data_IF_928247890158
#
_entry.id   IF_928247890158
#
_cell.length_a   1.000
_cell.length_b   1.000
_cell.length_c   1.000
_cell.angle_alpha   90.00
_cell.angle_beta   90.00
_cell.angle_gamma   90.00
#
_symmetry.space_group_name_H-M   'P 1'
#
loop_
_entity.id
_entity.type
_entity.pdbx_description
1 polymer ?
#
# COMPACT_ATOMS: atom_id res chain seq x y z
N UNK A 1 20.74 -6.51 21.45
CA UNK A 1 20.01 -6.85 19.69
C UNK A 1 18.54 -6.02 20.77
N UNK A 2 18.01 -4.95 20.43
CA UNK A 2 16.47 -5.06 20.55
C UNK A 2 15.78 -5.93 19.86
N UNK A 3 14.83 -6.42 20.99
CA UNK A 3 13.58 -7.19 21.04
C UNK A 3 12.75 -6.66 20.15
N UNK A 4 12.38 -7.36 18.76
CA UNK A 4 11.64 -7.08 17.79
C UNK A 4 9.76 -6.87 18.95
N UNK A 5 9.12 -6.21 18.45
CA UNK A 5 7.97 -5.88 19.08
C UNK A 5 6.42 -5.74 18.08
N UNK A 6 7.02 -5.37 16.90
CA UNK A 6 5.85 -5.13 15.93
C UNK A 6 6.98 -5.54 14.48
N UNK A 7 6.07 -6.03 13.52
CA UNK A 7 6.22 -6.56 12.20
C UNK A 7 5.29 -5.85 11.24
N UNK A 8 5.76 -4.82 10.24
CA UNK A 8 5.12 -3.96 9.15
C UNK A 8 5.49 -4.73 8.02
N UNK A 9 4.75 -5.24 7.43
CA UNK A 9 5.05 -6.41 6.44
C UNK A 9 4.27 -5.82 4.73
N UNK A 10 4.79 -5.24 3.76
CA UNK A 10 4.15 -5.45 2.59
C UNK A 10 3.61 -6.51 2.05
N UNK A 11 2.84 -7.05 1.08
CA UNK A 11 2.34 -8.04 0.35
C UNK A 11 2.39 -8.62 -0.59
N UNK A 12 2.57 -7.78 -1.72
CA UNK A 12 2.93 -8.20 -3.30
C UNK A 12 4.35 -8.34 -3.52
N UNK A 13 4.97 -9.57 -3.68
CA UNK A 13 5.78 -10.00 -3.96
C UNK A 13 6.73 -10.30 -2.64
N UNK A 14 6.22 -9.88 -1.53
CA UNK A 14 6.65 -10.36 -0.02
C UNK A 14 5.98 -11.58 1.04
N UNK A 15 4.83 -11.14 0.63
CA UNK A 15 4.11 -12.58 1.89
C UNK A 15 3.35 -13.57 0.76
N UNK A 16 2.80 -12.56 -0.36
CA UNK A 16 2.25 -13.70 -1.33
C UNK A 16 3.47 -13.65 -2.33
N UNK A 17 3.41 -15.13 -2.77
CA UNK A 17 4.29 -15.76 -3.87
C UNK A 17 3.50 -14.96 -5.38
N UNK A 18 4.35 -15.63 -6.26
CA UNK A 18 3.85 -15.60 -7.52
C UNK A 18 2.55 -15.85 -8.29
N UNK A 19 1.58 -16.60 -7.19
CA UNK A 19 0.57 -17.31 -7.79
C UNK A 19 -0.55 -16.79 -7.20
N UNK A 20 0.06 -15.82 -5.95
CA UNK A 20 -1.19 -15.04 -4.92
C UNK A 20 -1.23 -15.43 -4.01
N UNK A 21 0.03 -17.10 -3.74
CA UNK A 21 -0.63 -17.86 -1.96
C UNK A 21 0.36 -16.75 -1.20
N UNK A 22 -0.32 -16.91 0.02
CA UNK A 22 0.58 -16.92 1.33
C UNK A 22 1.68 -17.67 1.24
N UNK A 23 2.89 -17.24 1.75
CA UNK A 23 4.02 -17.80 2.98
C UNK A 23 3.46 -18.73 3.91
N UNK A 24 3.47 -19.82 3.51
CA UNK A 24 2.68 -21.51 4.46
C UNK A 24 3.59 -21.18 5.72
N UNK A 25 5.29 -20.93 5.63
CA UNK A 25 5.91 -20.94 6.75
C UNK A 25 5.83 -19.91 7.77
N UNK A 26 5.36 -18.40 7.44
CA UNK A 26 4.82 -17.08 7.74
C UNK A 26 3.71 -17.79 8.51
N UNK A 27 2.64 -18.26 7.77
CA UNK A 27 1.48 -18.52 8.29
C UNK A 27 1.23 -19.68 9.47
N UNK A 28 2.34 -20.66 9.67
CA UNK A 28 2.76 -21.05 10.43
C UNK A 28 2.96 -20.69 11.43
N UNK A 29 3.68 -19.84 11.68
CA UNK A 29 4.43 -18.60 12.96
C UNK A 29 3.56 -17.36 13.22
N UNK A 30 2.54 -17.22 12.68
CA UNK A 30 1.65 -16.42 13.20
C UNK A 30 0.75 -16.31 14.50
N UNK A 31 0.51 -17.87 14.89
CA UNK A 31 0.14 -18.31 16.49
C UNK A 31 1.24 -17.68 17.58
N UNK A 32 2.56 -18.40 17.07
CA UNK A 32 3.79 -18.08 17.31
C UNK A 32 3.97 -16.12 18.21
N UNK A 33 3.43 -15.73 17.23
CA UNK A 33 3.85 -13.75 16.95
C UNK A 33 2.51 -13.53 17.92
N UNK A 34 1.47 -14.43 17.73
CA UNK A 34 0.27 -13.70 18.76
C UNK A 34 0.56 -13.94 20.30
N UNK A 35 1.56 -15.47 20.65
CA UNK A 35 1.62 -15.43 21.66
C UNK A 35 2.98 -14.42 22.68
N UNK A 36 3.28 -14.88 21.88
CA UNK A 36 4.58 -12.96 22.23
C UNK A 36 3.55 -11.80 22.17
N UNK A 37 2.79 -11.63 21.54
CA UNK A 37 1.71 -10.33 21.83
C UNK A 37 2.99 -9.37 20.81
N UNK A 38 3.23 -9.84 19.29
CA UNK A 38 3.97 -9.08 18.22
C UNK A 38 2.97 -9.19 17.41
N UNK A 39 2.25 -7.87 17.45
CA UNK A 39 1.13 -7.62 16.06
C UNK A 39 2.14 -7.54 14.67
N UNK A 40 1.67 -8.72 13.83
CA UNK A 40 2.14 -8.20 12.15
C UNK A 40 1.15 -7.67 11.38
N UNK A 41 1.60 -6.58 10.82
CA UNK A 41 0.65 -5.21 10.12
C UNK A 41 0.92 -5.20 8.90
N UNK A 42 -0.04 -5.35 7.74
CA UNK A 42 0.21 -5.05 6.44
C UNK A 42 0.09 -3.88 6.08
N UNK A 43 0.77 -3.67 4.84
CA UNK A 43 0.98 -2.12 4.71
C UNK A 43 0.90 -2.15 3.00
N UNK A 44 0.26 -1.83 2.64
CA UNK A 44 -0.13 -2.25 0.78
C UNK A 44 -0.62 -0.96 0.48
N UNK A 45 -0.27 -0.41 -0.99
CA UNK A 45 -0.99 0.22 -1.98
C UNK A 45 -2.87 -0.51 -1.88
N UNK A 46 -3.33 -1.19 -1.67
CA UNK A 46 -4.55 -2.50 -1.95
C UNK A 46 -4.98 -1.33 -0.72
N UNK A 47 -7.08 -1.50 -1.38
CA UNK A 47 -7.77 -0.98 -0.84
C UNK A 47 -7.81 -1.76 0.83
N UNK A 48 -9.08 -1.51 1.54
CA UNK A 48 -9.36 -2.26 2.55
C UNK A 48 -9.76 -3.49 2.33
N UNK A 49 -10.86 -3.47 1.35
CA UNK A 49 -11.53 -4.83 0.98
C UNK A 49 -10.52 -5.76 0.03
N UNK A 50 -9.27 -5.58 -0.43
CA UNK A 50 -8.46 -5.83 -0.96
C UNK A 50 -7.48 -6.65 0.10
N UNK A 51 -7.05 -5.94 0.41
CA UNK A 51 -6.09 -6.87 1.94
C UNK A 51 -7.20 -7.55 3.08
N UNK A 52 -8.41 -7.35 3.32
CA UNK A 52 -9.15 -7.97 4.23
C UNK A 52 -9.10 -9.61 3.99
N UNK A 53 -9.58 -9.92 3.24
CA UNK A 53 -9.05 -11.46 2.61
C UNK A 53 -7.91 -11.97 3.25
N UNK A 54 -6.82 -11.47 2.71
CA UNK A 54 -5.29 -11.69 3.31
C UNK A 54 -4.92 -11.79 4.40
N UNK A 55 -5.28 -10.58 5.23
CA UNK A 55 -5.97 -10.57 6.85
C UNK A 55 -6.37 -11.69 7.68
N UNK A 56 -7.34 -12.04 7.06
CA UNK A 56 -8.24 -12.97 7.23
C UNK A 56 -7.63 -14.22 7.45
N UNK A 57 -6.91 -14.72 5.61
CA UNK A 57 -6.52 -16.01 5.65
C UNK A 57 -5.16 -16.14 6.85
N UNK A 58 -4.32 -15.19 7.14
CA UNK A 58 -3.27 -15.85 7.82
C UNK A 58 -3.88 -15.30 9.36
N UNK A 59 -5.10 -15.10 9.56
CA UNK A 59 -5.99 -15.22 11.53
C UNK A 59 -5.15 -13.91 11.88
N UNK A 60 -5.24 -12.53 10.82
CA UNK A 60 -4.59 -11.21 11.70
C UNK A 60 -5.59 -10.14 11.76
N UNK A 61 -6.81 -10.60 11.55
CA UNK A 61 -7.94 -9.43 11.34
C UNK A 61 -7.99 -8.27 12.61
N UNK A 62 -7.20 -8.83 13.62
CA UNK A 62 -7.07 -7.88 14.73
C UNK A 62 -6.09 -7.34 14.79
N UNK A 63 -5.28 -6.99 14.38
CA UNK A 63 -4.34 -6.23 13.56
C UNK A 63 -4.79 -4.95 12.97
N UNK A 64 -4.00 -3.42 12.65
CA UNK A 64 -4.29 -2.93 11.92
C UNK A 64 -3.93 -3.07 10.62
N UNK A 65 -4.46 -2.24 9.68
CA UNK A 65 -3.91 -2.66 7.90
C UNK A 65 -3.55 -1.01 7.98
N UNK A 66 -2.68 -1.23 6.77
CA UNK A 66 -1.92 0.36 6.43
C UNK A 66 -2.23 0.14 5.08
N UNK A 67 -3.60 0.84 4.40
CA UNK A 67 -4.41 0.87 3.23
C UNK A 67 -3.68 1.35 2.44
N UNK A 68 -3.40 1.63 1.25
CA UNK A 68 -3.12 3.21 0.19
C UNK A 68 -1.69 3.71 0.60
N UNK A 69 -0.85 2.76 1.00
CA UNK A 69 0.53 2.81 1.46
C UNK A 69 0.65 3.38 2.72
N UNK A 70 -0.92 3.57 3.28
CA UNK A 70 -0.70 4.45 4.79
C UNK A 70 -1.75 5.28 4.74
N UNK A 71 -2.16 6.02 3.42
CA UNK A 71 -3.41 7.15 3.40
C UNK A 71 -4.48 6.80 4.58
N UNK A 72 -5.18 6.02 4.71
CA UNK A 72 -6.06 5.10 5.68
C UNK A 72 -5.03 3.48 6.78
N UNK A 73 -4.99 3.91 7.83
CA UNK A 73 -4.11 3.06 8.86
C UNK A 73 -6.01 2.29 9.57
N UNK A 74 -5.97 1.46 9.67
CA UNK A 74 -7.40 1.03 10.28
C UNK A 74 -7.01 -0.25 10.51
N UNK A 75 -7.90 -0.39 12.06
CA UNK A 75 -8.11 -1.52 12.42
C UNK A 75 -9.74 -2.40 13.00
N UNK A 76 -10.43 -3.02 12.02
CA UNK A 76 -11.37 -3.36 11.61
C UNK A 76 -12.10 -2.26 10.91
N UNK A 77 -13.06 -1.41 11.75
CA UNK A 77 -13.92 -0.52 11.62
C UNK A 77 -13.28 0.78 12.05
N UNK A 78 -12.35 0.91 12.84
CA UNK A 78 -11.52 1.84 13.57
C UNK A 78 -10.61 2.49 12.67
N UNK A 79 -10.92 3.76 12.57
CA UNK A 79 -9.82 4.55 11.61
C UNK A 79 -9.20 5.26 12.72
N UNK A 80 -7.70 4.46 12.76
CA UNK A 80 -6.56 5.23 13.51
C UNK A 80 -6.03 6.31 13.23
N UNK A 81 -5.56 6.41 11.78
CA UNK A 81 -4.81 7.19 11.20
C UNK A 81 -5.63 7.47 9.76
N UNK A 82 -5.57 8.67 8.93
CA UNK A 82 -6.11 9.11 7.79
C UNK A 82 -5.47 10.34 7.36
N UNK A 83 -5.03 10.06 6.20
CA UNK A 83 -4.45 11.35 5.18
C UNK A 83 -5.29 11.31 3.89
N UNK A 84 -6.55 11.73 3.79
CA UNK A 84 -7.16 12.14 2.58
C UNK A 84 -6.42 13.14 1.56
N UNK A 85 -6.61 13.05 0.16
CA UNK A 85 -6.07 14.07 -0.40
C UNK A 85 -7.09 15.44 0.01
N UNK A 86 -6.13 16.70 -0.87
CA UNK A 86 -7.33 17.46 -1.03
C UNK A 86 -8.22 17.55 -2.13
N UNK A 87 -9.41 17.31 -2.01
CA UNK A 87 -10.38 17.33 -2.86
C UNK A 87 -10.35 18.43 -3.58
N UNK A 88 -9.69 19.95 -3.67
CA UNK A 88 -9.87 20.96 -4.30
C UNK A 88 -8.45 20.72 -5.66
N UNK A 89 -7.35 19.94 -4.84
CA UNK A 89 -7.05 19.80 -5.91
C UNK A 89 -6.98 18.14 -6.61
N UNK A 90 -7.26 17.54 -6.07
CA UNK A 90 -7.71 16.11 -6.74
C UNK A 90 -8.87 16.58 -7.91
N UNK A 91 -9.79 17.48 -7.86
CA UNK A 91 -11.06 17.93 -8.78
C UNK A 91 -10.09 18.87 -9.51
N UNK A 92 -9.26 19.72 -9.57
CA UNK A 92 -8.38 20.57 -10.53
C UNK A 92 -7.34 19.30 -11.27
N UNK A 93 -6.93 18.29 -10.76
CA UNK A 93 -6.22 17.45 -11.51
C UNK A 93 -7.00 16.27 -12.31
N UNK A 94 -8.14 15.91 -11.83
CA UNK A 94 -9.20 15.06 -12.78
C UNK A 94 -9.76 16.43 -14.16
N UNK A 95 -10.00 17.19 -13.96
CA UNK A 95 -10.46 18.43 -15.03
C UNK A 95 -9.40 18.52 -15.85
N UNK A 96 -7.84 18.94 -15.49
CA UNK A 96 -6.72 18.49 -16.02
C UNK A 96 -6.72 17.96 -17.22
N UNK A 97 -6.94 16.25 -16.27
CA UNK A 97 -6.23 14.63 -17.22
C UNK A 97 -6.87 14.36 -18.42
N UNK A 98 -8.67 14.74 -17.87
CA UNK A 98 -9.82 14.34 -18.52
C UNK A 98 -9.99 15.14 -19.67
N UNK A 99 -8.87 16.53 -19.96
CA UNK A 99 -9.43 17.54 -21.15
C UNK A 99 -8.21 17.14 -21.76
N UNK A 100 -6.90 16.42 -21.16
CA UNK A 100 -5.47 16.30 -21.78
C UNK A 100 -5.22 14.76 -22.23
N UNK A 101 -5.83 14.07 -21.42
CA UNK A 101 -5.85 12.74 -21.51
C UNK A 101 -6.86 12.29 -20.96
N UNK A 102 -8.03 12.52 -22.44
CA UNK A 102 -9.53 11.49 -22.19
C UNK A 102 -9.07 9.93 -22.40
N UNK A 103 -8.22 9.35 -22.88
CA UNK A 103 -8.32 8.06 -23.05
C UNK A 103 -7.84 7.38 -21.57
N UNK A 104 -7.64 7.57 -20.47
CA UNK A 104 -6.89 7.31 -19.33
C UNK A 104 -8.53 7.27 -18.24
N UNK A 105 -7.98 5.77 -18.00
CA UNK A 105 -9.33 5.56 -16.90
C UNK A 105 -9.29 6.15 -15.39
N UNK A 106 -10.02 6.92 -15.18
CA UNK A 106 -9.93 7.57 -13.66
C UNK A 106 -10.65 6.81 -12.52
N UNK A 107 -10.03 6.51 -11.47
CA UNK A 107 -10.50 5.56 -10.30
C UNK A 107 -10.02 6.33 -9.14
N UNK A 108 -11.55 6.66 -8.49
CA UNK A 108 -11.00 7.12 -6.70
C UNK A 108 -11.16 6.22 -5.93
N UNK A 109 -10.63 6.34 -5.00
CA UNK A 109 -10.56 5.24 -3.88
C UNK A 109 -11.40 5.98 -2.51
N UNK A 110 -12.32 5.86 -1.49
CA UNK A 110 -13.22 6.46 -0.39
C UNK A 110 -13.21 5.03 0.52
N UNK A 111 -12.25 5.21 1.72
CA UNK A 111 -12.27 4.17 2.22
C UNK A 111 -12.28 3.01 1.94
N UNK A 112 -13.51 1.86 1.83
CA UNK A 112 -13.12 0.69 1.00
C UNK A 112 -14.18 0.53 0.14
N UNK A 113 -14.89 1.95 -0.18
CA UNK A 113 -15.48 2.33 -1.82
C UNK A 113 -14.32 3.01 -2.93
N UNK A 114 -14.28 1.85 -3.99
CA UNK A 114 -13.68 2.61 -5.31
C UNK A 114 -14.93 2.78 -6.36
N UNK A 115 -14.82 4.15 -7.27
CA UNK A 115 -15.74 4.30 -7.54
C UNK A 115 -14.71 5.28 -9.12
N UNK A 116 -15.73 4.74 -9.89
CA UNK A 116 -15.67 5.48 -11.52
C UNK A 116 -16.27 5.56 -12.34
N UNK A 117 -16.24 6.91 -13.15
CA UNK A 117 -17.62 7.56 -13.76
C UNK A 117 -18.32 6.69 -14.75
N UNK A 118 -17.33 5.44 -15.69
CA UNK A 118 -17.61 4.65 -16.61
C UNK A 118 -16.94 3.07 -16.77
N UNK A 119 -17.35 2.22 -16.76
CA UNK A 119 -16.60 0.34 -17.05
C UNK A 119 -16.27 1.08 -18.67
N UNK A 120 -14.69 0.93 -18.02
CA UNK A 120 -14.24 0.63 -19.41
C UNK A 120 -13.23 -0.52 -19.49
N UNK A 121 -12.26 -0.90 -20.38
CA UNK A 121 -10.89 -1.86 -20.26
C UNK A 121 -10.41 -2.17 -19.28
N UNK A 122 -9.83 -0.76 -18.85
CA UNK A 122 -9.02 -0.57 -17.74
C UNK A 122 -9.71 -0.68 -16.37
N UNK A 123 -10.80 -0.34 -16.23
CA UNK A 123 -11.60 -0.75 -14.99
C UNK A 123 -12.35 -2.31 -14.98
N UNK A 124 -12.27 -2.82 -16.18
CA UNK A 124 -12.40 -4.18 -15.96
C UNK A 124 -11.73 -5.12 -15.50
N UNK A 125 -10.50 -4.58 -16.38
CA UNK A 125 -9.03 -5.69 -15.61
C UNK A 125 -8.63 -5.26 -14.34
N UNK A 126 -8.80 -3.85 -14.02
CA UNK A 126 -8.57 -3.85 -12.57
C UNK A 126 -9.32 -4.40 -11.65
N UNK A 127 -10.86 -4.55 -12.14
CA UNK A 127 -11.76 -5.59 -11.34
C UNK A 127 -11.45 -6.92 -11.07
N UNK A 128 -10.99 -7.85 -12.61
CA UNK A 128 -10.31 -8.87 -12.62
C UNK A 128 -9.51 -9.01 -11.54
N UNK A 129 -8.30 -8.04 -11.63
CA UNK A 129 -6.87 -8.51 -10.86
C UNK A 129 -7.42 -8.31 -9.15
N UNK A 130 -8.13 -7.05 -8.77
CA UNK A 130 -8.44 -7.09 -7.73
C UNK A 130 -9.36 -7.65 -6.99
N UNK A 131 -10.60 -8.38 -7.62
CA UNK A 131 -11.58 -8.80 -7.07
C UNK A 131 -12.89 -7.96 -6.76
N UNK A 132 -12.23 -6.48 -6.54
CA UNK A 132 -13.27 -5.64 -6.61
C UNK A 132 -14.01 -5.17 -7.80
N UNK A 133 -15.65 -4.77 -7.40
CA UNK A 133 -16.22 -3.72 -8.14
C UNK A 133 -16.75 -2.06 -8.01
N UNK A 134 -16.42 -1.49 -8.78
CA UNK A 134 -16.59 0.12 -8.84
C UNK A 134 -17.57 0.37 -8.73
N UNK A 135 -18.36 1.45 -7.82
CA UNK A 135 -19.51 1.97 -7.98
C UNK A 135 -19.77 2.76 -9.29
N UNK A 136 -20.10 2.81 -9.87
CA UNK A 136 -20.10 3.79 -11.20
C UNK A 136 -21.62 5.15 -11.16
N UNK A 137 -20.43 6.22 -10.98
CA UNK A 137 -21.53 7.35 -10.62
C UNK A 137 -20.28 8.36 -11.18
N UNK A 138 -20.84 9.61 -11.53
CA UNK A 138 -20.28 10.75 -11.69
C UNK A 138 -18.88 11.00 -10.89
N UNK A 139 -17.81 11.40 -11.05
CA UNK A 139 -16.69 11.87 -10.24
C UNK A 139 -16.79 12.70 -9.32
N UNK A 140 -17.41 13.82 -9.67
CA UNK A 140 -17.86 14.87 -9.17
C UNK A 140 -18.27 15.36 -7.69
N UNK A 141 -19.80 14.11 -8.25
CA UNK A 141 -19.95 13.35 -6.50
C UNK A 141 -19.14 13.32 -5.37
N UNK A 142 -18.16 12.18 -5.33
CA UNK A 142 -17.56 12.21 -4.43
C UNK A 142 -16.37 13.40 -3.86
N UNK A 143 -16.39 13.93 -4.77
CA UNK A 143 -15.16 15.40 -4.42
C UNK A 143 -16.21 16.26 -4.09
N UNK A 144 -17.38 16.45 -4.29
CA UNK A 144 -18.40 17.68 -3.43
C UNK A 144 -18.61 16.66 -2.38
N UNK A 145 -18.52 15.68 -1.72
CA UNK A 145 -19.42 15.23 -0.35
C UNK A 145 -17.82 15.50 0.40
N UNK A 146 -18.47 16.50 1.35
CA UNK A 146 -17.29 16.57 2.28
C UNK A 146 -17.42 16.01 3.24
N UNK A 147 -18.23 15.05 3.91
CA UNK A 147 -18.41 14.12 4.42
C UNK A 147 -17.21 12.53 4.49
N UNK A 148 -16.75 12.29 3.26
CA UNK A 148 -16.02 11.11 2.96
C UNK A 148 -14.80 11.87 2.31
N UNK A 149 -13.68 11.28 2.74
CA UNK A 149 -12.19 11.42 2.42
C UNK A 149 -12.12 10.99 1.01
N UNK A 150 -11.05 11.17 0.32
CA UNK A 150 -10.40 10.62 -0.49
C UNK A 150 -9.50 10.26 -0.46
N UNK A 151 -8.76 9.04 -0.40
CA UNK A 151 -7.95 8.56 -0.45
C UNK A 151 -6.77 8.31 -0.91
N UNK A 152 -7.02 8.02 -2.52
CA UNK A 152 -5.97 7.74 -3.50
C UNK A 152 -6.75 8.10 -4.56
N UNK A 153 -6.25 8.38 -5.97
CA UNK A 153 -6.86 8.52 -7.34
C UNK A 153 -5.74 7.32 -7.90
N UNK A 154 -6.43 6.92 -9.16
CA UNK A 154 -5.73 5.48 -10.15
C UNK A 154 -6.01 5.90 -11.30
N UNK A 155 -5.09 6.61 -11.81
CA UNK A 155 -5.13 6.68 -13.54
C UNK A 155 -4.20 5.18 -14.31
N UNK A 156 -5.48 4.82 -14.78
CA UNK A 156 -4.94 3.30 -15.72
C UNK A 156 -5.18 3.86 -17.31
N UNK A 157 -4.31 3.22 -18.05
CA UNK A 157 -4.33 3.69 -19.42
C UNK A 157 -3.17 2.81 -20.47
N UNK A 158 -2.85 3.21 -21.49
CA UNK A 158 -2.01 2.67 -22.23
C UNK A 158 -0.38 3.34 -21.39
N UNK A 159 0.62 2.34 -21.62
CA UNK A 159 1.65 2.73 -20.80
C UNK A 159 2.69 3.55 -21.03
N UNK A 160 3.09 4.37 -22.94
CA UNK A 160 3.25 5.78 -23.35
C UNK A 160 2.21 6.09 -22.81
N UNK A 161 0.66 6.18 -22.71
CA UNK A 161 0.20 7.53 -22.21
C UNK A 161 0.16 7.76 -20.75
N UNK A 162 0.08 7.33 -19.66
CA UNK A 162 0.50 7.18 -18.50
C UNK A 162 1.80 7.87 -18.50
N UNK A 163 2.68 6.86 -19.28
CA UNK A 163 4.17 8.04 -19.25
C UNK A 163 4.29 9.72 -19.53
N UNK A 164 3.34 9.41 -20.83
CA UNK A 164 3.67 11.08 -20.72
C UNK A 164 2.49 12.18 -20.42
N UNK A 165 1.40 11.26 -19.77
CA UNK A 165 0.77 11.97 -18.25
C UNK A 165 1.17 12.45 -16.81
N UNK A 166 2.30 11.86 -16.83
CA UNK A 166 3.19 11.65 -15.42
C UNK A 166 4.25 12.62 -15.83
N UNK A 167 4.62 12.62 -17.14
CA UNK A 167 5.55 13.51 -17.37
C UNK A 167 5.46 15.00 -17.56
N UNK A 168 4.44 15.49 -17.61
CA UNK A 168 3.29 16.30 -17.90
C UNK A 168 2.99 17.10 -16.63
N UNK A 169 2.50 16.37 -15.45
CA UNK A 169 2.58 17.09 -14.52
C UNK A 169 3.84 17.85 -14.00
N UNK A 170 3.08 19.06 -13.83
CA UNK A 170 3.87 19.92 -12.68
C UNK A 170 3.67 19.95 -11.28
N UNK A 171 4.66 19.13 -10.11
CA UNK A 171 3.96 19.41 -9.12
C UNK A 171 3.69 20.72 -8.32
N UNK A 172 4.57 21.57 -8.86
CA UNK A 172 4.06 23.11 -8.00
C UNK A 172 2.20 23.37 -8.28
N UNK A 173 1.81 22.54 -9.60
CA UNK A 173 0.39 23.15 -9.69
C UNK A 173 -0.78 22.36 -8.61
N UNK A 174 0.24 21.19 -7.63
CA UNK A 174 -0.41 20.60 -6.77
C UNK A 174 0.05 20.07 -5.62
N UNK A 175 0.72 21.36 -4.74
CA UNK A 175 1.56 21.34 -3.15
C UNK A 175 1.46 20.35 -2.35
N UNK A 176 -0.12 19.93 -2.16
CA UNK A 176 -0.59 18.90 -1.40
C UNK A 176 -0.73 17.13 -1.84
N UNK A 177 -0.09 17.16 -2.88
CA UNK A 177 -0.20 16.01 -4.05
C UNK A 177 1.02 15.69 -4.37
N UNK A 178 0.96 14.00 -4.08
CA UNK A 178 2.09 13.06 -5.06
C UNK A 178 1.33 12.42 -5.77
N UNK A 179 2.66 12.26 -6.58
CA UNK A 179 2.19 11.21 -8.17
C UNK A 179 3.55 10.42 -8.11
N UNK A 180 2.70 8.94 -8.38
CA UNK A 180 3.86 8.13 -8.66
C UNK A 180 3.59 6.95 -9.60
N UNK A 181 4.31 6.37 -10.68
CA UNK A 181 4.10 5.15 -11.11
C UNK A 181 3.83 3.81 -10.18
N UNK A 182 3.49 3.22 -10.21
CA UNK A 182 2.88 1.89 -9.69
C UNK A 182 3.64 0.73 -10.50
N UNK A 183 3.30 0.74 -11.98
CA UNK A 183 3.57 0.42 -12.87
C UNK A 183 3.60 0.82 -14.33
N UNK A 184 4.06 0.63 -15.38
CA UNK A 184 4.09 1.38 -16.40
C UNK A 184 3.15 2.23 -16.80
N UNK A 185 1.65 1.67 -16.62
CA UNK A 185 0.55 1.82 -16.88
C UNK A 185 -0.55 1.80 -15.94
N UNK A 186 0.03 2.61 -14.35
CA UNK A 186 -0.47 2.38 -13.42
C UNK A 186 -0.12 4.27 -13.01
N UNK A 187 -0.51 4.96 -12.86
CA UNK A 187 -0.33 6.19 -12.17
C UNK A 187 -1.08 6.52 -10.28
N UNK A 188 -0.71 6.43 -9.65
CA UNK A 188 -1.16 6.84 -8.36
C UNK A 188 -0.78 8.35 -8.21
N UNK A 189 -2.27 8.58 -7.31
CA UNK A 189 -2.38 9.90 -6.82
C UNK A 189 -2.71 9.87 -5.18
N UNK A 190 -1.95 10.69 -4.51
CA UNK A 190 -2.16 10.44 -3.06
C UNK A 190 -1.37 11.70 -2.38
N UNK A 191 -2.00 11.85 -0.87
CA UNK A 191 -1.55 12.96 -0.25
C UNK A 191 -0.02 12.76 -0.37
N UNK A 192 0.57 14.16 -0.04
CA UNK A 192 1.79 14.42 -0.10
C UNK A 192 2.84 13.59 1.04
N UNK A 193 2.40 13.51 1.85
CA UNK A 193 3.21 13.12 3.30
C UNK A 193 2.45 11.78 3.44
N UNK A 194 2.34 10.73 2.30
CA UNK A 194 1.68 8.77 2.50
C UNK A 194 2.55 8.56 1.88
N UNK A 195 2.87 7.48 2.91
CA UNK A 195 4.05 6.37 2.40
C UNK A 195 3.92 5.19 3.69
N UNK A 196 4.63 4.11 2.94
CA UNK A 196 4.71 3.37 4.17
C UNK A 196 5.51 3.22 5.19
N UNK A 197 6.90 4.71 4.64
CA UNK A 197 7.68 5.41 6.03
C UNK A 197 6.52 5.43 7.12
N UNK A 198 5.58 6.92 6.61
CA UNK A 198 4.75 7.11 7.90
C UNK A 198 3.96 6.85 8.15
N UNK A 199 3.79 5.71 7.50
CA UNK A 199 2.49 4.39 7.94
C UNK A 199 3.54 3.53 9.73
N UNK A 200 5.15 3.73 8.88
CA UNK A 200 5.76 2.61 10.35
C UNK A 200 5.99 4.11 11.68
N UNK A 201 6.05 5.22 10.97
CA UNK A 201 6.23 6.30 11.98
C UNK A 201 4.60 6.31 13.30
N UNK A 202 3.45 6.28 12.18
CA UNK A 202 2.68 6.45 13.16
C UNK A 202 2.10 5.24 13.75
N UNK A 203 2.24 3.81 13.15
CA UNK A 203 2.61 2.64 13.58
C UNK A 203 2.92 2.19 14.75
N UNK A 204 4.79 2.35 14.66
CA UNK A 204 5.15 2.65 16.02
C UNK A 204 4.99 3.37 16.90
N UNK A 205 4.49 4.50 16.98
CA UNK A 205 3.66 5.47 17.66
C UNK A 205 2.93 5.30 18.42
N UNK A 206 2.04 4.38 17.56
CA UNK A 206 0.58 3.79 18.09
C UNK A 206 0.62 2.73 18.95
N UNK A 207 1.54 1.59 19.00
CA UNK A 207 2.31 0.80 19.96
C UNK A 207 2.92 0.98 20.96
N UNK A 208 3.67 2.74 21.20
CA UNK A 208 4.00 3.19 22.04
C UNK A 208 5.88 3.08 22.11
N UNK A 209 6.08 2.60 20.70
CA UNK A 209 7.57 1.70 20.69
C UNK A 209 8.68 3.12 19.72
N UNK A 210 9.84 2.25 19.91
CA UNK A 210 10.89 3.17 19.17
C UNK A 210 10.97 2.10 17.58
N UNK A 211 11.84 3.00 16.75
CA UNK A 211 11.72 2.07 15.67
C UNK A 211 12.73 1.23 15.38
N UNK A 212 13.81 0.99 16.44
CA UNK A 212 14.84 -0.38 16.33
C UNK A 212 13.76 -1.18 17.38
N UNK A 213 12.73 -1.05 17.82
CA UNK A 213 11.94 -2.60 18.05
C UNK A 213 11.25 -2.97 17.07
N UNK A 214 11.08 -2.30 15.62
CA UNK A 214 10.42 -2.25 14.34
C UNK A 214 10.85 -3.70 13.80
N UNK A 215 10.29 -4.74 12.95
CA UNK A 215 11.15 -5.07 11.80
C UNK A 215 10.18 -4.60 10.38
N UNK A 216 10.35 -4.38 9.50
CA UNK A 216 9.76 -4.09 8.05
C UNK A 216 10.10 -4.71 6.78
N UNK A 217 9.39 -5.82 6.34
CA UNK A 217 9.87 -6.34 5.07
C UNK A 217 9.11 -5.44 3.81
N UNK A 218 9.34 -5.93 2.73
CA UNK A 218 9.09 -5.42 1.47
C UNK A 218 10.31 -5.65 -0.14
N UNK A 219 9.55 -5.69 -1.45
CA UNK A 219 10.32 -5.90 -2.34
C UNK A 219 10.78 -4.91 -3.11
N UNK A 220 10.05 -3.75 -3.02
CA UNK A 220 9.86 -2.60 -4.20
C UNK A 220 10.33 -1.78 -3.58
N UNK A 221 10.50 -0.63 -4.32
CA UNK A 221 11.03 1.15 -4.19
C UNK A 221 9.71 1.55 -2.88
N UNK A 222 8.66 1.44 -3.25
CA UNK A 222 8.03 1.79 -2.42
C UNK A 222 8.11 1.52 -0.73
N UNK A 223 8.65 0.23 -0.56
CA UNK A 223 9.20 0.10 0.28
C UNK A 223 10.23 0.27 1.13
N UNK A 224 11.21 0.71 0.07
CA UNK A 224 12.41 1.43 0.38
C UNK A 224 12.93 2.17 2.11
N UNK A 225 12.36 3.31 1.87
CA UNK A 225 12.38 3.78 3.01
C UNK A 225 11.75 3.52 4.07
N UNK A 226 11.02 2.92 3.96
CA UNK A 226 10.50 2.04 5.87
C UNK A 226 11.89 0.84 6.43
N UNK A 227 12.25 0.56 4.58
CA UNK A 227 13.14 -0.94 5.15
C UNK A 227 14.17 0.02 5.74
N UNK A 228 14.96 1.04 5.05
CA UNK A 228 16.56 1.99 5.70
C UNK A 228 15.62 2.42 7.12
N UNK A 229 14.29 2.87 7.38
CA UNK A 229 14.27 3.32 8.84
C UNK A 229 13.52 2.77 9.79
N UNK A 230 13.43 1.31 9.90
CA UNK A 230 13.22 0.54 10.67
C UNK A 230 14.19 -0.37 11.23
N UNK A 231 14.43 -0.88 12.88
CA UNK A 231 15.40 -1.60 13.30
C UNK A 231 16.22 -2.76 12.69
N UNK A 232 15.03 -3.13 11.80
CA UNK A 232 15.48 -4.60 11.04
C UNK A 232 14.49 -4.15 9.83
N UNK A 233 15.45 -3.62 8.93
CA UNK A 233 14.69 -3.49 7.23
C UNK A 233 14.85 -5.14 6.33
N UNK A 234 13.98 -5.52 5.96
CA UNK A 234 14.40 -6.72 5.20
C UNK A 234 13.49 -6.61 3.78
N UNK A 235 14.55 -6.39 2.90
CA UNK A 235 14.25 -7.01 1.20
C UNK A 235 14.07 -8.85 1.14
N UNK A 236 13.43 -8.87 0.08
CA UNK A 236 12.80 -9.76 -0.30
C UNK A 236 14.24 -10.06 -1.38
N UNK A 237 14.35 -11.73 -1.54
CA UNK A 237 15.36 -11.74 -2.23
C UNK A 237 15.03 -11.90 -4.16
N UNK A 238 13.30 -11.43 -4.30
CA UNK A 238 13.32 -10.88 -5.52
C UNK A 238 13.43 -9.39 -5.53
N UNK A 239 13.41 -8.93 -4.95
CA UNK A 239 13.52 -7.49 -4.97
C UNK A 239 14.42 -6.50 -5.70
N UNK A 240 14.66 -5.65 -6.55
CA UNK A 240 15.60 -4.65 -6.84
C UNK A 240 16.73 -4.53 -6.38
N UNK A 241 18.21 -4.89 -7.00
CA UNK A 241 19.12 -4.72 -6.24
C UNK A 241 19.81 -3.40 -5.25
N UNK A 242 19.07 -1.98 -6.03
CA UNK A 242 18.88 -0.92 -5.03
C UNK A 242 17.87 -1.43 -3.60
N UNK A 243 16.83 -1.79 -3.53
CA UNK A 243 16.03 -1.83 -2.68
C UNK A 243 17.16 -2.91 -1.53
N UNK A 244 17.76 -4.47 -2.41
CA UNK A 244 18.90 -4.81 -1.44
C UNK A 244 19.76 -4.23 -0.60
N UNK A 245 20.27 -2.89 -1.19
CA UNK A 245 21.35 -2.73 -1.19
C UNK A 245 21.14 -1.58 -0.29
N UNK A 246 19.53 -1.19 -0.07
CA UNK A 246 19.61 -0.25 1.02
C UNK A 246 18.68 -0.90 2.42
N UNK A 247 18.68 -2.16 2.75
CA UNK A 247 17.66 -2.81 3.69
C UNK A 247 19.10 -3.38 4.30
N UNK A 248 18.89 -3.25 5.87
CA UNK A 248 19.68 -4.00 6.58
C UNK A 248 19.97 -5.26 5.90
N UNK A 249 19.07 -6.39 5.93
CA UNK A 249 19.45 -7.54 5.35
C UNK A 249 18.49 -7.98 4.23
N UNK A 250 19.18 -9.15 3.62
CA UNK A 250 17.95 -9.52 2.62
C UNK A 250 17.80 -11.42 2.87
N UNK A 251 16.72 -11.16 2.40
CA UNK A 251 15.95 -12.77 2.69
C UNK A 251 15.82 -13.96 1.32
N UNK A 252 14.88 -14.99 1.53
CA UNK A 252 14.64 -15.36 0.19
C UNK A 252 14.27 -14.95 -0.52
N UNK A 253 13.38 -14.87 -2.21
CA UNK A 253 12.66 -14.79 -2.50
C UNK A 253 11.37 -15.27 -2.24
N UNK A 254 10.52 -14.46 -2.74
CA UNK A 254 8.37 -15.15 -2.11
C UNK A 254 8.31 -16.27 -2.33
N UNK A 255 8.80 -16.77 -3.34
CA UNK A 255 8.87 -18.31 -3.57
C UNK A 255 9.04 -19.33 -2.74
N UNK A 256 10.11 -19.11 -2.01
CA UNK A 256 10.89 -19.55 -1.57
C UNK A 256 10.42 -19.26 0.06
N UNK A 257 9.25 -18.77 0.42
CA UNK A 257 9.01 -18.65 1.94
C UNK A 257 9.93 -17.85 2.33
N UNK A 258 10.61 -16.81 1.99
CA UNK A 258 11.35 -15.63 2.51
C UNK A 258 10.77 -14.68 3.92
N UNK A 259 9.51 -14.63 3.79
CA UNK A 259 8.92 -14.06 4.73
C UNK A 259 8.68 -14.77 6.25
N UNK A 260 8.36 -15.84 5.58
CA UNK A 260 8.65 -16.74 7.37
C UNK A 260 9.80 -16.98 7.70
N UNK A 261 10.81 -17.37 6.70
CA UNK A 261 12.35 -17.16 7.26
C UNK A 261 12.49 -15.61 7.94
N UNK A 262 12.33 -15.23 7.69
CA UNK A 262 12.60 -13.62 8.02
C UNK A 262 12.10 -13.40 9.42
N UNK A 263 10.69 -13.66 9.67
CA UNK A 263 10.31 -13.28 10.94
C UNK A 263 10.89 -14.65 11.70
N UNK A 264 11.72 -15.99 11.46
CA UNK A 264 11.97 -17.06 12.24
C UNK A 264 13.24 -16.49 12.67
N UNK A 265 14.37 -16.36 11.81
CA UNK A 265 16.07 -15.33 11.87
C UNK A 265 15.56 -14.36 13.42
N UNK A 266 14.79 -13.53 12.96
CA UNK A 266 15.18 -11.88 13.32
C UNK A 266 13.80 -11.46 14.55
N UNK A 267 13.22 -12.93 14.30
CA UNK A 267 12.09 -11.91 15.78
C UNK A 267 11.87 -13.28 16.90
N UNK A 268 11.70 -14.64 16.64
CA UNK A 268 11.33 -15.57 17.43
C UNK A 268 12.75 -16.20 17.79
N UNK A 269 13.77 -15.75 17.87
CA UNK A 269 14.86 -16.20 18.14
C UNK A 269 14.66 -17.21 19.59
#
# INVERSE_FOLDING_TARGET
>A
MSHIRLIISDIDGTILNDHHQIDPELAALIPDLKREEIPFVLASARSPKGMAPIAKELGIEDCPMACYNGALIQKGEQVLFEHPLDKNEARQFIDWANQHFPQVSINLYSGKDWMTDHLDQWSREEARITGEKPLILPLLDPLLDMTKPLHKLLLIGDAEEIQALYRAISADDFPSTAFYLSKANYLEVTAKHVSKEDALVELANHYHLILEEVLTMGDNFNDLPMLKKAGIGVAMGNAPQEVKDGAAVVTKTNNENGAGQAVETYVLI
#
